data_IF_403103849831
#
_entry.id   IF_403103849831
#
_cell.length_a   1.000
_cell.length_b   1.000
_cell.length_c   1.000
_cell.angle_alpha   90.00
_cell.angle_beta   90.00
_cell.angle_gamma   90.00
#
_symmetry.space_group_name_H-M   'P 1'
#
loop_
_entity.id
_entity.type
_entity.pdbx_description
1 polymer ?
#
# COMPACT_ATOMS: atom_id res chain seq x y z
N UNK A 1 -42.31 -36.89 23.86
CA UNK A 1 -42.12 -35.63 23.73
C UNK A 1 -40.67 -35.07 23.58
N UNK A 2 -40.40 -34.63 22.83
CA UNK A 2 -38.96 -34.31 22.51
C UNK A 2 -38.75 -32.83 22.57
N UNK A 3 -37.87 -32.60 23.04
CA UNK A 3 -37.29 -31.11 23.77
C UNK A 3 -36.85 -30.82 22.32
N UNK A 4 -36.96 -30.19 21.29
CA UNK A 4 -35.91 -29.45 20.40
C UNK A 4 -35.92 -28.75 21.09
N UNK A 5 -33.60 -28.41 21.29
CA UNK A 5 -32.99 -27.56 21.50
C UNK A 5 -32.93 -26.71 20.78
N UNK A 6 -33.48 -25.07 21.41
CA UNK A 6 -33.52 -23.96 20.62
C UNK A 6 -32.13 -23.84 20.21
N UNK A 7 -31.90 -23.47 18.76
CA UNK A 7 -30.16 -23.20 18.49
C UNK A 7 -29.46 -21.78 18.97
N UNK A 8 -28.53 -21.99 19.97
CA UNK A 8 -28.38 -21.01 20.58
C UNK A 8 -28.05 -19.57 19.33
N UNK A 9 -28.63 -18.53 19.91
CA UNK A 9 -28.59 -17.33 19.45
C UNK A 9 -27.23 -16.81 19.40
N UNK A 10 -26.70 -17.45 18.03
CA UNK A 10 -25.16 -16.80 17.60
C UNK A 10 -25.01 -15.47 17.57
N UNK A 11 -24.27 -15.04 18.68
CA UNK A 11 -24.19 -13.64 18.37
C UNK A 11 -23.57 -12.49 18.11
N UNK A 12 -24.45 -12.47 16.68
CA UNK A 12 -23.86 -11.60 15.46
C UNK A 12 -22.50 -10.10 16.09
N UNK A 13 -21.51 -10.10 16.30
CA UNK A 13 -20.92 -8.94 15.89
C UNK A 13 -21.30 -7.59 16.09
N UNK A 14 -21.40 -6.69 17.20
CA UNK A 14 -22.40 -5.65 16.69
C UNK A 14 -21.64 -4.36 15.80
N UNK A 15 -22.01 -3.96 14.83
CA UNK A 15 -21.74 -3.57 13.79
C UNK A 15 -20.28 -2.41 14.63
N UNK A 16 -20.64 -2.00 16.08
CA UNK A 16 -19.60 -1.58 16.61
C UNK A 16 -18.25 -2.35 16.36
N UNK A 17 -18.27 -3.54 16.66
CA UNK A 17 -17.25 -4.37 16.56
C UNK A 17 -16.29 -4.71 15.34
N UNK A 18 -16.72 -4.41 14.47
CA UNK A 18 -16.12 -4.35 13.24
C UNK A 18 -15.46 -3.11 12.39
N UNK A 19 -16.41 -1.86 13.46
CA UNK A 19 -15.36 -0.96 13.11
C UNK A 19 -14.27 -0.64 13.93
N UNK A 20 -14.29 -1.35 15.58
CA UNK A 20 -12.97 -1.35 16.04
C UNK A 20 -12.05 -2.38 15.41
N UNK A 21 -12.26 -2.75 14.84
CA UNK A 21 -11.28 -3.94 14.49
C UNK A 21 -10.41 -3.26 13.63
N UNK A 22 -11.71 -2.53 12.00
CA UNK A 22 -10.67 -1.74 11.23
C UNK A 22 -10.00 -0.48 11.92
N UNK A 23 -10.18 0.31 13.03
CA UNK A 23 -9.80 1.27 13.72
C UNK A 23 -8.44 0.64 14.40
N UNK A 24 -8.37 -0.62 14.94
CA UNK A 24 -7.09 -1.07 15.37
C UNK A 24 -6.27 -1.12 14.03
N UNK A 25 -6.45 -1.72 12.92
CA UNK A 25 -5.75 -2.11 11.55
C UNK A 25 -5.05 -0.61 11.24
N UNK A 26 -5.88 0.08 11.30
CA UNK A 26 -5.56 1.87 10.61
C UNK A 26 -4.71 2.66 12.07
N UNK A 27 -4.80 2.20 13.23
CA UNK A 27 -3.75 2.60 14.13
C UNK A 27 -2.62 1.75 13.92
N UNK A 28 -2.55 0.64 13.85
CA UNK A 28 -1.47 0.06 12.97
C UNK A 28 -0.48 0.41 12.10
N UNK A 29 -1.38 0.80 11.34
CA UNK A 29 -1.11 1.61 9.85
C UNK A 29 -0.04 2.60 10.17
N UNK A 30 -0.82 3.53 11.11
CA UNK A 30 -0.24 5.17 11.30
C UNK A 30 1.20 4.80 11.70
N UNK A 31 0.84 3.28 12.57
CA UNK A 31 2.17 3.28 13.49
C UNK A 31 3.38 2.88 12.98
N UNK A 32 3.15 2.24 12.11
CA UNK A 32 4.35 1.46 11.75
C UNK A 32 4.81 2.23 10.28
N UNK A 33 4.18 3.42 9.65
CA UNK A 33 3.99 4.38 8.54
C UNK A 33 5.65 4.80 8.64
N UNK A 34 5.86 5.03 9.21
CA UNK A 34 7.52 6.18 9.23
C UNK A 34 8.81 4.93 8.99
N UNK A 35 8.66 3.90 9.11
CA UNK A 35 9.50 2.94 8.84
C UNK A 35 9.95 3.53 7.33
N UNK A 36 8.88 3.52 6.40
CA UNK A 36 9.23 4.17 5.24
C UNK A 36 9.20 5.22 4.58
N UNK A 37 8.09 6.21 5.24
CA UNK A 37 8.32 7.50 4.90
C UNK A 37 9.02 8.63 5.85
N UNK A 38 9.18 7.93 6.68
CA UNK A 38 10.03 8.94 7.81
C UNK A 38 11.58 8.85 7.77
N UNK A 39 12.21 7.55 6.65
CA UNK A 39 13.96 7.29 6.60
C UNK A 39 14.15 8.13 6.12
N UNK A 40 14.12 8.95 5.18
CA UNK A 40 14.66 10.52 4.59
C UNK A 40 15.03 11.52 5.01
N UNK A 41 14.77 11.69 6.56
CA UNK A 41 15.20 12.57 7.90
C UNK A 41 16.20 11.74 8.57
N UNK A 42 16.78 10.72 8.75
CA UNK A 42 17.60 9.78 8.85
C UNK A 42 19.33 9.91 8.00
N UNK A 43 18.64 10.10 6.65
CA UNK A 43 19.84 9.76 5.76
C UNK A 43 20.86 10.93 5.93
N UNK A 44 20.28 11.96 5.80
CA UNK A 44 22.00 13.08 6.02
C UNK A 44 22.47 12.34 7.12
N UNK A 45 21.53 12.57 8.85
CA UNK A 45 22.34 12.44 9.32
C UNK A 45 23.27 11.49 9.91
N UNK A 46 22.94 10.43 9.39
CA UNK A 46 23.81 9.23 9.54
C UNK A 46 25.12 9.20 8.51
N UNK A 47 25.25 9.51 7.46
CA UNK A 47 26.16 10.05 6.08
C UNK A 47 26.85 11.14 6.59
N UNK A 48 26.36 12.02 7.86
CA UNK A 48 27.35 13.30 8.14
C UNK A 48 28.59 12.60 9.32
N UNK A 49 27.90 11.57 9.93
CA UNK A 49 28.63 10.76 10.94
C UNK A 49 29.41 9.59 10.72
N UNK A 50 29.17 9.27 10.06
CA UNK A 50 29.73 7.78 9.52
C UNK A 50 30.16 7.50 7.78
N UNK A 51 29.83 9.20 7.16
CA UNK A 51 30.72 9.43 5.58
C UNK A 51 30.64 7.98 5.14
N UNK A 52 29.43 7.26 5.38
CA UNK A 52 29.20 5.81 4.20
C UNK A 52 28.93 6.47 3.13
N UNK A 53 28.25 7.19 2.66
CA UNK A 53 27.78 7.55 1.32
C UNK A 53 26.05 7.03 1.61
N UNK A 54 25.06 8.62 0.98
CA UNK A 54 23.83 8.48 0.45
C UNK A 54 23.27 7.09 0.17
N UNK A 55 24.44 6.76 -1.41
CA UNK A 55 23.90 5.65 -2.00
C UNK A 55 23.80 4.47 -1.21
N UNK A 56 24.69 4.10 -0.12
CA UNK A 56 24.88 3.30 0.53
C UNK A 56 23.92 2.94 1.58
N UNK A 57 23.26 3.92 2.41
CA UNK A 57 22.46 3.99 2.97
C UNK A 57 21.60 3.86 2.42
N UNK A 58 20.80 4.48 1.42
CA UNK A 58 19.71 3.78 0.83
C UNK A 58 19.94 2.78 0.13
N UNK A 59 20.81 1.47 0.10
CA UNK A 59 20.34 0.19 0.43
C UNK A 59 19.58 -0.15 1.61
N UNK A 60 19.73 0.55 2.93
CA UNK A 60 18.93 -0.19 3.89
C UNK A 60 17.36 0.08 3.60
N UNK A 61 16.92 1.22 3.00
CA UNK A 61 15.28 1.44 2.65
C UNK A 61 15.17 0.36 1.21
N UNK A 62 16.06 0.06 0.54
CA UNK A 62 15.79 -0.93 -0.77
C UNK A 62 15.59 -2.58 0.18
N UNK A 63 16.47 -2.60 0.92
CA UNK A 63 16.21 -3.96 1.89
C UNK A 63 14.69 -3.99 2.80
N UNK A 64 14.43 -3.11 3.49
CA UNK A 64 13.01 -2.59 3.85
C UNK A 64 11.66 -2.73 3.21
N UNK A 65 12.04 -2.20 2.10
CA UNK A 65 10.92 -2.39 0.87
C UNK A 65 10.87 -3.81 0.59
N UNK A 66 11.91 -4.37 0.07
CA UNK A 66 11.68 -5.89 -0.55
C UNK A 66 10.84 -7.03 0.69
N UNK A 67 12.05 -6.70 2.04
CA UNK A 67 11.12 -7.55 2.98
C UNK A 67 9.82 -7.03 3.79
N UNK A 68 9.29 -5.86 3.27
CA UNK A 68 7.75 -5.61 3.65
C UNK A 68 7.05 -5.90 2.89
N UNK A 69 7.37 -6.54 1.38
CA UNK A 69 6.18 -6.63 0.35
C UNK A 69 6.40 -8.14 -0.02
N UNK A 70 7.76 -8.56 -0.52
CA UNK A 70 7.95 -10.12 -1.03
C UNK A 70 7.87 -11.07 0.10
N UNK A 71 7.84 -10.62 1.94
CA UNK A 71 7.80 -11.75 2.56
C UNK A 71 5.82 -11.74 3.26
N UNK A 72 5.33 -10.85 2.52
CA UNK A 72 3.38 -10.78 2.74
C UNK A 72 2.95 -12.01 2.60
N UNK A 73 3.26 -12.40 1.56
CA UNK A 73 2.70 -14.16 1.45
C UNK A 73 2.69 -15.08 2.21
N UNK A 74 4.02 -15.24 3.25
CA UNK A 74 3.98 -16.10 3.80
C UNK A 74 3.81 -15.62 5.30
N UNK A 75 3.70 -14.51 5.39
CA UNK A 75 3.42 -13.87 6.61
C UNK A 75 2.11 -13.95 6.87
N UNK A 76 1.26 -13.32 5.30
CA UNK A 76 -0.46 -13.38 5.35
C UNK A 76 -0.93 -14.57 5.71
N UNK A 77 -0.37 -16.12 4.92
CA UNK A 77 -0.19 -17.31 5.22
C UNK A 77 -1.04 -17.39 6.79
N UNK A 78 -0.05 -17.50 7.49
CA UNK A 78 0.27 -17.17 8.80
C UNK A 78 -0.95 -16.58 9.68
N UNK A 79 -1.06 -15.58 9.10
CA UNK A 79 -2.13 -15.00 9.95
C UNK A 79 -3.84 -15.52 9.70
N UNK A 80 -3.86 -15.84 7.99
CA UNK A 80 -4.95 -16.19 7.61
C UNK A 80 -5.42 -17.82 8.91
N UNK A 81 -4.09 -18.69 9.05
CA UNK A 81 -3.77 -20.12 9.77
C UNK A 81 -4.32 -19.75 11.63
N UNK A 82 -3.39 -18.75 11.91
CA UNK A 82 -3.42 -18.30 13.67
C UNK A 82 -4.22 -17.36 13.75
N UNK A 83 -4.60 -16.47 13.02
CA UNK A 83 -4.90 -14.91 13.29
C UNK A 83 -4.25 -14.52 13.30
N UNK A 84 -5.09 -12.98 13.57
CA UNK A 84 -4.12 -11.73 13.41
C UNK A 84 -3.35 -11.15 14.08
N UNK A 85 -3.66 -11.82 15.86
CA UNK A 85 -3.46 -11.30 17.20
C UNK A 85 -1.86 -11.78 17.08
N UNK A 86 -1.28 -12.27 17.29
CA UNK A 86 0.34 -12.94 17.91
C UNK A 86 0.83 -12.21 16.69
N UNK A 87 0.47 -12.35 15.52
CA UNK A 87 1.40 -12.74 14.30
C UNK A 87 1.98 -10.56 14.53
N UNK A 88 0.61 -9.73 14.17
CA UNK A 88 0.62 -8.37 14.25
C UNK A 88 1.59 -8.39 15.76
N UNK A 89 1.19 -8.81 16.76
CA UNK A 89 2.33 -8.33 18.26
C UNK A 89 3.92 -8.46 17.86
N UNK A 90 4.12 -9.40 17.26
CA UNK A 90 5.28 -10.12 16.72
C UNK A 90 5.91 -8.83 15.51
N UNK A 91 5.06 -8.53 14.99
CA UNK A 91 5.24 -7.37 13.96
C UNK A 91 5.78 -6.22 14.57
N UNK A 92 4.73 -6.00 16.10
CA UNK A 92 5.16 -4.53 16.60
C UNK A 92 6.67 -4.83 17.60
N UNK A 93 6.63 -6.02 17.44
CA UNK A 93 7.65 -6.03 18.63
C UNK A 93 8.98 -5.85 17.24
N UNK A 94 9.14 -6.69 16.80
CA UNK A 94 9.89 -6.34 15.61
C UNK A 94 10.72 -4.90 14.90
N UNK A 95 9.51 -4.17 14.70
CA UNK A 95 8.73 -2.70 14.49
C UNK A 95 10.04 -1.72 15.63
N UNK A 96 9.88 -2.11 16.86
CA UNK A 96 10.59 -1.81 18.00
C UNK A 96 11.77 -2.12 17.67
N UNK A 97 12.10 -3.29 17.80
CA UNK A 97 13.64 -3.71 17.89
C UNK A 97 14.82 -3.38 16.55
N UNK A 98 13.75 -3.05 15.57
CA UNK A 98 14.38 -2.57 13.69
C UNK A 98 15.14 -1.64 14.16
N UNK A 99 13.97 0.03 14.85
CA UNK A 99 14.89 0.97 15.27
C UNK A 99 15.98 0.80 16.00
N UNK A 100 15.58 0.32 17.13
CA UNK A 100 16.74 -0.04 18.43
C UNK A 100 17.79 -0.73 17.47
N UNK A 101 17.88 -1.68 16.75
CA UNK A 101 19.20 -2.00 15.58
C UNK A 101 19.56 -0.68 15.09
N UNK A 102 18.78 0.04 14.30
CA UNK A 102 19.79 1.00 13.63
C UNK A 102 19.50 2.14 14.35
N UNK A 103 19.30 2.60 15.63
CA UNK A 103 19.90 3.48 16.47
C UNK A 103 21.35 3.04 16.60
N UNK A 104 21.94 1.99 17.37
CA UNK A 104 23.20 1.49 17.73
C UNK A 104 23.81 1.02 16.21
N UNK A 105 23.64 1.42 14.79
CA UNK A 105 24.06 0.44 13.80
C UNK A 105 25.65 1.35 13.55
N UNK A 106 26.74 0.48 13.80
CA UNK A 106 27.96 1.35 13.41
C UNK A 106 28.55 0.73 11.92
N UNK A 107 27.78 0.11 11.31
CA UNK A 107 28.23 -0.65 10.26
C UNK A 107 27.04 -0.65 9.00
N UNK A 108 27.16 -0.38 7.97
CA UNK A 108 26.15 -0.94 7.11
C UNK A 108 25.26 -1.93 6.80
N UNK A 109 25.94 -3.01 7.50
CA UNK A 109 25.72 -4.34 7.43
C UNK A 109 24.75 -4.77 8.31
N UNK A 110 25.37 -3.52 9.61
CA UNK A 110 24.06 -3.50 11.08
C UNK A 110 22.49 -2.63 10.21
N UNK A 111 22.66 -1.81 9.70
CA UNK A 111 22.09 -0.89 9.16
C UNK A 111 20.93 -1.54 8.65
N UNK A 112 21.36 -2.49 7.36
CA UNK A 112 20.59 -3.38 6.43
C UNK A 112 19.95 -4.46 7.32
N UNK A 113 20.58 -5.06 8.63
CA UNK A 113 19.98 -5.75 9.23
C UNK A 113 18.79 -5.29 9.79
N UNK A 114 18.86 -3.87 10.63
CA UNK A 114 17.78 -3.36 11.25
C UNK A 114 16.24 -2.89 9.84
N UNK A 115 16.83 -3.08 8.69
CA UNK A 115 16.10 -2.27 7.90
C UNK A 115 15.27 -3.39 7.69
N UNK A 116 16.20 -4.76 6.89
CA UNK A 116 15.26 -6.18 7.17
C UNK A 116 14.04 -6.77 7.91
N UNK A 117 14.40 -6.58 9.60
CA UNK A 117 13.74 -6.73 10.55
C UNK A 117 12.44 -5.69 10.77
N UNK A 118 12.48 -4.55 10.21
CA UNK A 118 11.53 -3.67 10.13
C UNK A 118 10.72 -3.96 9.03
N UNK A 119 11.35 -3.79 7.84
CA UNK A 119 10.27 -4.83 6.59
C UNK A 119 9.51 -5.85 7.08
N UNK A 120 10.41 -7.11 7.45
CA UNK A 120 9.02 -7.92 8.05
C UNK A 120 8.65 -7.58 9.10
N UNK A 121 8.38 -6.77 10.26
CA UNK A 121 7.56 -6.21 10.82
C UNK A 121 6.24 -5.64 10.42
N UNK A 122 6.85 -4.51 9.53
CA UNK A 122 5.75 -3.73 8.39
C UNK A 122 5.08 -4.55 7.72
N UNK A 123 5.80 -5.53 6.99
CA UNK A 123 5.09 -6.56 6.21
C UNK A 123 3.78 -6.93 6.59
N UNK A 124 4.24 -7.86 8.12
CA UNK A 124 3.14 -8.36 8.95
C UNK A 124 2.22 -7.56 9.32
N UNK A 125 2.12 -6.49 9.66
CA UNK A 125 1.59 -5.23 9.98
C UNK A 125 0.43 -4.72 8.95
N UNK A 126 1.20 -4.34 7.92
CA UNK A 126 0.33 -4.07 6.24
C UNK A 126 -0.67 -5.14 5.68
N UNK A 127 0.05 -6.04 5.93
CA UNK A 127 -0.78 -7.35 5.40
C UNK A 127 -1.76 -7.49 5.56
N UNK A 128 -2.14 -7.68 7.20
CA UNK A 128 -2.93 -8.41 7.95
C UNK A 128 -3.85 -7.36 8.52
N UNK A 129 -3.53 -5.81 8.31
CA UNK A 129 -4.81 -4.56 8.67
C UNK A 129 -5.51 -4.75 7.37
N UNK A 130 -4.74 -4.76 6.07
CA UNK A 130 -5.77 -4.86 4.74
C UNK A 130 -6.61 -6.29 4.49
N UNK A 131 -5.63 -7.42 4.80
CA UNK A 131 -6.71 -8.69 4.72
C UNK A 131 -7.36 -8.85 5.95
N UNK A 132 -7.29 -8.26 6.90
CA UNK A 132 -8.76 -8.37 7.94
C UNK A 132 -9.14 -7.44 7.45
N UNK A 133 -8.86 -6.33 7.11
CA UNK A 133 -10.49 -4.97 6.46
C UNK A 133 -11.26 -5.70 5.58
N UNK A 134 -10.49 -6.16 4.64
CA UNK A 134 -11.65 -7.30 3.71
C UNK A 134 -12.04 -8.04 3.98
N UNK A 135 -11.91 -8.76 5.37
CA UNK A 135 -12.30 -10.05 6.09
C UNK A 135 -13.89 -9.43 6.66
N UNK A 136 -13.63 -8.50 6.93
CA UNK A 136 -14.80 -7.53 7.87
C UNK A 136 -15.47 -6.79 7.49
N UNK A 137 -15.30 -6.68 6.31
CA UNK A 137 -16.34 -5.46 5.22
C UNK A 137 -16.13 -6.24 4.01
N UNK A 138 -16.90 -7.64 3.50
CA UNK A 138 -17.08 -8.19 2.16
C UNK A 138 -18.36 -7.17 1.39
N UNK A 139 -19.01 -6.45 2.00
CA UNK A 139 -20.01 -5.57 1.31
C UNK A 139 -19.60 -4.37 0.69
N UNK A 140 -18.29 -4.11 1.58
CA UNK A 140 -17.35 -2.74 1.72
C UNK A 140 -16.16 -2.90 1.10
N UNK A 141 -15.25 -3.41 0.52
CA UNK A 141 -13.81 -3.86 0.52
C UNK A 141 -13.25 -2.77 0.03
N UNK A 142 -13.83 -2.46 -1.55
CA UNK A 142 -12.74 -0.61 -1.50
C UNK A 142 -12.59 0.27 -0.61
N UNK A 143 -13.55 0.84 -0.18
CA UNK A 143 -13.45 1.55 1.63
C UNK A 143 -12.74 1.22 2.27
N UNK A 144 -12.73 -0.35 2.85
CA UNK A 144 -12.23 -0.50 3.79
C UNK A 144 -11.16 -0.98 3.72
N UNK A 145 -9.97 -1.56 2.73
CA UNK A 145 -8.92 -1.56 2.36
C UNK A 145 -8.31 0.15 1.93
N UNK A 146 -8.97 0.71 1.29
CA UNK A 146 -9.07 2.24 1.28
C UNK A 146 -8.69 2.93 2.55
N UNK A 147 -9.36 2.70 3.64
CA UNK A 147 -9.41 3.90 4.92
C UNK A 147 -7.82 2.65 5.58
N UNK A 148 -7.88 1.40 5.45
CA UNK A 148 -6.60 0.58 6.39
C UNK A 148 -5.51 1.30 5.85
N UNK A 149 -5.43 1.37 4.22
CA UNK A 149 -3.82 2.00 3.45
C UNK A 149 -4.21 3.44 3.68
N UNK A 150 -4.95 4.05 3.75
CA UNK A 150 -4.82 5.73 3.83
C UNK A 150 -4.11 5.94 5.11
N UNK A 151 -3.99 5.00 6.06
CA UNK A 151 -3.25 4.93 7.25
C UNK A 151 -2.09 5.08 7.06
N UNK A 152 -1.49 4.12 6.55
CA UNK A 152 -0.34 4.16 5.90
C UNK A 152 0.52 5.10 5.26
N UNK A 153 -0.75 5.50 4.33
CA UNK A 153 0.08 6.97 2.91
C UNK A 153 0.04 8.29 3.48
N UNK A 154 -1.01 8.64 4.65
CA UNK A 154 -0.75 9.63 5.64
C UNK A 154 -0.41 9.81 7.00
N UNK A 155 -0.25 8.63 7.17
CA UNK A 155 0.40 7.94 8.70
C UNK A 155 1.41 9.09 9.24
N UNK A 156 2.45 8.82 8.60
CA UNK A 156 3.87 9.64 8.83
C UNK A 156 3.73 11.29 9.28
N UNK A 157 2.76 11.47 8.33
CA UNK A 157 2.36 13.44 8.62
C UNK A 157 1.98 13.89 9.73
N UNK A 158 1.55 12.81 10.60
CA UNK A 158 1.86 13.24 11.99
C UNK A 158 2.86 13.43 13.44
N UNK A 159 3.85 12.16 12.46
CA UNK A 159 5.10 11.96 13.16
C UNK A 159 6.02 12.77 12.74
N UNK A 160 6.23 13.04 10.97
CA UNK A 160 7.47 13.39 10.34
C UNK A 160 8.20 15.16 11.21
N UNK A 161 7.03 15.96 12.00
CA UNK A 161 7.73 17.26 12.09
C UNK A 161 8.38 17.03 14.04
N UNK A 162 7.85 15.75 14.61
CA UNK A 162 8.41 15.63 15.57
C UNK A 162 9.54 14.93 15.90
N UNK A 163 9.43 13.71 14.60
CA UNK A 163 10.65 12.95 14.63
C UNK A 163 11.93 13.90 14.37
N UNK A 164 11.54 14.60 13.27
CA UNK A 164 12.48 15.53 12.94
C UNK A 164 13.49 16.71 14.11
N UNK A 165 12.38 17.16 14.47
CA UNK A 165 12.67 17.98 15.83
C UNK A 165 13.77 17.30 17.15
N UNK A 166 13.46 15.79 16.87
CA UNK A 166 14.54 15.44 17.83
C UNK A 166 15.26 14.82 17.68
N UNK A 167 15.48 14.25 16.08
CA UNK A 167 16.90 14.61 15.32
C UNK A 167 17.45 15.56 15.35
N UNK A 168 16.99 16.71 15.13
CA UNK A 168 18.01 17.97 15.74
C UNK A 168 17.89 18.48 17.10
N UNK A 169 17.58 18.09 17.88
CA UNK A 169 18.06 18.32 19.44
C UNK A 169 18.63 17.13 20.55
N UNK A 170 18.44 16.10 19.73
CA UNK A 170 18.68 14.79 20.65
C UNK A 170 19.62 14.09 19.49
N UNK A 171 19.54 14.13 18.95
CA UNK A 171 20.26 13.30 17.51
C UNK A 171 19.53 12.38 17.25
N UNK A 172 19.70 11.51 15.81
CA UNK A 172 18.91 10.89 15.39
C UNK A 172 18.90 8.83 16.03
N UNK A 173 19.84 9.01 16.43
CA UNK A 173 19.96 7.34 17.40
C UNK A 173 18.72 7.45 18.65
N UNK A 174 18.35 8.65 18.95
CA UNK A 174 17.90 9.02 20.20
C UNK A 174 16.32 8.94 19.41
N UNK A 175 16.24 9.54 18.24
CA UNK A 175 14.79 9.64 18.02
C UNK A 175 14.14 8.10 17.20
N UNK A 176 15.17 7.40 16.87
CA UNK A 176 15.38 5.72 16.27
C UNK A 176 14.64 4.89 17.61
N UNK A 177 15.43 5.10 19.09
CA UNK A 177 14.57 4.47 19.84
C UNK A 177 13.41 5.14 20.45
N UNK A 178 13.17 6.51 20.56
CA UNK A 178 11.76 7.15 20.98
C UNK A 178 10.70 6.61 19.85
N UNK A 179 10.89 6.75 19.20
CA UNK A 179 9.62 6.59 17.82
C UNK A 179 9.86 4.71 17.99
N UNK A 180 10.93 4.11 17.47
CA UNK A 180 10.55 2.47 17.67
C UNK A 180 10.13 2.24 18.73
N UNK A 181 10.13 2.41 19.92
CA UNK A 181 9.33 1.41 20.95
C UNK A 181 8.27 2.02 20.69
N UNK A 182 7.68 3.50 20.73
CA UNK A 182 6.64 4.11 20.67
C UNK A 182 5.22 3.32 20.03
N UNK A 183 6.06 3.47 18.85
CA UNK A 183 5.06 2.94 17.48
C UNK A 183 5.03 1.52 17.34
N UNK A 184 5.86 0.25 18.00
CA UNK A 184 5.89 -0.81 18.33
C UNK A 184 4.79 -1.47 19.17
N UNK A 185 5.19 -0.28 20.47
CA UNK A 185 4.09 -0.53 21.66
C UNK A 185 2.71 -0.49 21.08
N UNK A 186 2.36 0.84 20.67
CA UNK A 186 0.89 0.79 19.85
C UNK A 186 0.55 -0.34 18.99
N UNK A 187 1.39 -0.80 17.92
CA UNK A 187 0.98 -2.05 17.52
C UNK A 187 0.42 -2.93 18.26
N UNK A 188 1.55 -3.10 19.45
CA UNK A 188 0.99 -4.62 20.21
C UNK A 188 -0.39 -4.40 21.06
N UNK A 189 -0.39 -3.24 21.90
CA UNK A 189 -1.44 -3.00 22.05
C UNK A 189 -2.79 -3.26 21.12
N UNK A 190 -2.34 -2.55 20.02
CA UNK A 190 -3.43 -2.86 19.05
C UNK A 190 -3.97 -4.24 18.99
N UNK A 191 -2.50 -4.76 18.17
CA UNK A 191 -2.92 -6.55 18.20
C UNK A 191 -3.64 -7.61 19.54
N UNK A 192 -3.24 -6.61 20.66
CA UNK A 192 -4.12 -7.33 21.82
C UNK A 192 -5.71 -7.86 21.73
N UNK A 193 -6.26 -6.67 20.62
CA UNK A 193 -7.72 -6.63 20.85
C UNK A 193 -7.72 -6.90 19.43
N UNK A 194 -7.06 -6.98 18.24
CA UNK A 194 -7.08 -7.78 17.12
C UNK A 194 -7.62 -9.28 16.93
N UNK A 195 -8.79 -9.89 16.04
CA UNK A 195 -9.38 -10.82 15.45
C UNK A 195 -9.70 -11.08 14.32
N UNK A 196 -9.66 -12.07 13.97
CA UNK A 196 -10.38 -12.52 12.68
C UNK A 196 -12.22 -12.15 12.60
N UNK A 197 -12.81 -12.35 11.81
CA UNK A 197 -14.30 -12.26 11.78
C UNK A 197 -14.59 -13.99 11.85
N UNK A 198 -15.83 -14.30 12.93
CA UNK A 198 -15.70 -15.52 12.94
C UNK A 198 -17.48 -15.63 12.66
N UNK A 199 -17.59 -17.04 11.74
CA UNK A 199 -18.94 -17.64 11.59
C UNK A 199 -20.65 -16.64 12.06
N UNK A 200 -21.23 -16.02 11.24
CA UNK A 200 -21.93 -15.11 12.21
C UNK A 200 -21.79 -13.36 12.14
N UNK A 201 -20.03 -12.90 12.32
CA UNK A 201 -19.93 -11.60 12.91
C UNK A 201 -20.13 -11.09 11.75
N UNK A 202 -20.13 -11.14 10.64
CA UNK A 202 -20.48 -10.51 9.40
C UNK A 202 -21.40 -10.77 8.53
N UNK A 203 -22.36 -9.90 7.98
CA UNK A 203 -23.42 -10.49 7.22
C UNK A 203 -23.11 -10.81 6.01
N UNK A 204 -24.02 -11.45 5.70
CA UNK A 204 -24.27 -12.41 4.40
C UNK A 204 -24.53 -11.39 3.05
N UNK A 205 -23.72 -11.00 2.55
CA UNK A 205 -23.82 -10.40 1.24
C UNK A 205 -24.44 -11.39 0.12
N UNK A 206 -25.71 -11.50 0.54
CA UNK A 206 -27.08 -11.57 -0.67
C UNK A 206 -26.72 -11.60 -1.95
N UNK A 207 -27.30 -9.60 -1.79
CA UNK A 207 -26.57 -8.91 -3.31
C UNK A 207 -25.55 -7.91 -3.46
N UNK A 208 -23.98 -8.84 -3.95
CA UNK A 208 -23.05 -7.67 -3.59
C UNK A 208 -23.26 -6.80 -4.83
N UNK A 209 -23.03 -5.13 -4.67
CA UNK A 209 -23.27 -4.20 -5.91
C UNK A 209 -21.93 -4.56 -6.52
N UNK A 210 -20.94 -5.09 -6.06
CA UNK A 210 -19.93 -5.56 -7.25
C UNK A 210 -19.67 -7.06 -7.15
N UNK A 211 -19.79 -7.22 -8.51
CA UNK A 211 -20.14 -8.80 -8.78
C UNK A 211 -18.76 -9.69 -8.31
N UNK A 212 -18.69 -10.53 -7.22
CA UNK A 212 -17.57 -11.55 -6.56
C UNK A 212 -17.82 -12.67 -6.67
N UNK A 213 -16.53 -13.10 -6.99
CA UNK A 213 -17.12 -14.86 -6.45
C UNK A 213 -17.44 -15.74 -5.59
N UNK A 214 -17.69 -17.34 -5.44
CA UNK A 214 -18.69 -17.81 -4.69
C UNK A 214 -17.73 -18.58 -3.71
N UNK A 215 -16.56 -19.00 -4.40
CA UNK A 215 -15.25 -19.65 -4.09
C UNK A 215 -14.46 -18.93 -3.27
N UNK A 216 -13.63 -19.51 -2.24
CA UNK A 216 -12.69 -18.80 -1.79
C UNK A 216 -11.70 -19.64 -2.14
N UNK A 217 -10.84 -19.04 -2.87
CA UNK A 217 -9.17 -19.57 -3.71
C UNK A 217 -7.90 -19.26 -2.73
N UNK A 218 -7.53 -20.92 -2.71
CA UNK A 218 -6.31 -20.73 -1.94
C UNK A 218 -4.69 -19.90 -2.64
N UNK A 219 -3.81 -19.33 -2.21
CA UNK A 219 -2.71 -19.08 -3.19
C UNK A 219 -2.39 -19.40 -4.49
N UNK A 220 -2.17 -20.97 -4.20
CA UNK A 220 -1.17 -21.82 -5.26
C UNK A 220 -2.78 -21.95 -5.91
N UNK A 221 -3.98 -21.92 -6.09
CA UNK A 221 -4.91 -21.66 -7.23
C UNK A 221 -5.22 -20.27 -7.91
N UNK A 222 -4.94 -19.05 -6.99
CA UNK A 222 -4.81 -17.83 -7.78
C UNK A 222 -3.67 -17.51 -8.50
N UNK A 223 -2.40 -18.37 -8.37
CA UNK A 223 -1.68 -18.47 -9.02
C UNK A 223 -1.25 -18.82 -10.55
N UNK A 224 -2.55 -19.77 -10.44
CA UNK A 224 -2.85 -20.99 -11.64
C UNK A 224 -3.87 -19.58 -12.56
N UNK A 225 -4.41 -19.04 -11.88
CA UNK A 225 -5.75 -17.80 -12.58
C UNK A 225 -4.75 -16.77 -13.29
N UNK A 226 -5.42 -16.53 -14.65
CA UNK A 226 -4.46 -15.65 -15.62
C UNK A 226 -5.04 -14.31 -15.20
N UNK A 227 -6.21 -13.88 -14.83
CA UNK A 227 -6.78 -12.82 -13.88
C UNK A 227 -5.60 -12.16 -13.34
N UNK A 228 -5.09 -13.61 -12.26
CA UNK A 228 -3.91 -12.70 -11.32
C UNK A 228 -2.63 -12.23 -11.76
N UNK A 229 -2.14 -12.95 -13.25
CA UNK A 229 -1.09 -12.54 -13.60
C UNK A 229 -0.75 -10.86 -14.28
N UNK A 230 -2.62 -10.80 -14.66
CA UNK A 230 -2.90 -9.31 -15.32
C UNK A 230 -2.70 -8.81 -14.47
N UNK A 231 -3.56 -8.69 -13.14
CA UNK A 231 -3.19 -7.95 -11.79
C UNK A 231 -1.75 -7.03 -11.67
N UNK A 232 -1.15 -8.82 -11.57
CA UNK A 232 0.24 -8.45 -10.98
C UNK A 232 1.14 -7.76 -11.61
N UNK A 233 0.96 -7.63 -12.94
CA UNK A 233 1.46 -6.74 -14.15
C UNK A 233 0.89 -5.28 -14.22
N UNK A 234 -0.63 -5.15 -13.94
CA UNK A 234 -1.16 -3.95 -13.71
C UNK A 234 -0.47 -3.01 -12.68
N UNK A 235 -0.31 -4.07 -11.26
CA UNK A 235 -0.41 -3.11 -10.37
C UNK A 235 1.74 -3.00 -10.26
N UNK A 236 2.50 -3.94 -11.16
CA UNK A 236 3.77 -3.37 -11.02
C UNK A 236 4.70 -2.08 -11.61
N UNK A 237 3.49 -1.90 -13.04
CA UNK A 237 3.31 -1.25 -14.03
C UNK A 237 3.39 0.13 -13.14
N UNK A 238 1.82 0.15 -12.79
CA UNK A 238 1.30 1.31 -11.96
C UNK A 238 1.91 2.08 -10.58
N UNK A 239 2.51 1.09 -9.92
CA UNK A 239 3.47 1.03 -8.91
C UNK A 239 4.97 1.58 -9.19
N UNK A 240 5.74 1.37 -10.55
CA UNK A 240 6.99 1.93 -10.73
C UNK A 240 6.35 3.63 -11.13
N UNK A 241 5.42 3.91 -11.36
CA UNK A 241 5.19 5.45 -11.86
C UNK A 241 5.18 6.08 -10.48
N UNK A 242 4.78 5.98 -9.56
CA UNK A 242 4.68 6.71 -8.72
C UNK A 242 5.69 6.09 -7.24
N UNK A 243 6.45 5.30 -7.42
CA UNK A 243 7.85 4.81 -6.69
C UNK A 243 8.76 6.32 -7.28
N UNK A 244 8.44 6.39 -8.64
CA UNK A 244 9.76 6.71 -9.44
C UNK A 244 9.57 8.66 -9.16
N UNK A 245 8.26 8.76 -8.73
CA UNK A 245 7.49 10.09 -9.00
C UNK A 245 8.42 10.41 -7.15
N UNK A 246 7.78 9.21 -6.56
CA UNK A 246 8.13 9.67 -5.00
C UNK A 246 9.67 9.44 -4.88
N UNK A 247 10.31 9.08 -5.37
CA UNK A 247 12.12 9.19 -5.00
C UNK A 247 12.45 10.08 -6.13
N UNK A 248 12.15 10.87 -7.03
CA UNK A 248 12.58 11.68 -8.27
C UNK A 248 12.15 12.84 -7.62
N UNK A 249 11.11 13.31 -7.19
CA UNK A 249 10.52 15.09 -6.99
C UNK A 249 11.26 15.85 -6.45
N UNK A 250 12.43 15.64 -5.61
CA UNK A 250 13.17 16.13 -5.10
C UNK A 250 14.00 16.95 -6.12
N UNK A 251 14.96 15.98 -6.85
CA UNK A 251 15.78 15.90 -7.86
C UNK A 251 14.94 17.14 -9.11
N UNK A 252 13.65 16.23 -9.83
CA UNK A 252 13.23 16.99 -10.47
C UNK A 252 13.17 18.53 -10.04
N UNK A 253 12.59 18.93 -8.89
CA UNK A 253 12.41 20.15 -8.41
C UNK A 253 13.86 21.22 -8.47
N UNK A 254 15.06 20.34 -8.20
CA UNK A 254 16.06 21.26 -8.45
C UNK A 254 16.44 21.62 -9.60
N UNK A 255 16.22 20.85 -10.47
CA UNK A 255 16.50 20.74 -11.95
C UNK A 255 15.66 22.01 -12.71
N UNK A 256 14.37 22.01 -12.35
CA UNK A 256 13.46 23.00 -12.92
C UNK A 256 13.63 24.89 -12.15
N UNK A 257 14.55 24.32 -10.84
CA UNK A 257 14.76 25.14 -10.21
C UNK A 257 13.73 26.08 -9.30
N UNK A 258 13.08 25.24 -9.23
CA UNK A 258 11.70 25.28 -8.24
C UNK A 258 11.87 25.12 -6.72
N UNK A 259 12.62 24.23 -6.43
CA UNK A 259 12.69 23.38 -4.92
C UNK A 259 11.95 24.59 -3.80
N UNK A 260 13.40 25.75 -3.63
CA UNK A 260 12.83 26.74 -2.48
C UNK A 260 12.65 28.20 -3.03
N UNK A 261 11.82 28.01 -4.55
CA UNK A 261 10.69 29.37 -4.54
C UNK A 261 9.45 29.36 -3.66
N UNK A 262 9.31 30.49 -2.99
CA UNK A 262 7.97 30.50 -2.22
C UNK A 262 6.81 30.43 -3.03
N UNK A 263 6.06 29.28 -2.84
CA UNK A 263 5.08 29.16 -3.21
C UNK A 263 3.64 29.72 -2.07
N UNK A 264 2.33 30.44 -2.52
CA UNK A 264 1.34 30.78 -1.52
C UNK A 264 0.04 29.81 -2.11
N UNK A 265 0.01 28.68 -0.93
CA UNK A 265 -2.04 28.12 -1.83
C UNK A 265 -2.42 28.58 -0.64
N UNK A 266 -3.46 28.19 -0.47
CA UNK A 266 -4.77 28.69 0.84
C UNK A 266 -4.41 29.34 1.75
N UNK A 267 -3.78 30.56 2.07
CA UNK A 267 -3.40 30.73 2.90
C UNK A 267 -1.90 30.45 3.22
N UNK A 268 -1.42 29.46 3.13
CA UNK A 268 0.05 28.98 3.52
C UNK A 268 1.29 29.35 2.43
N UNK A 269 1.98 29.87 2.70
CA UNK A 269 3.52 29.84 2.38
C UNK A 269 4.89 28.91 2.59
N UNK A 270 4.80 28.42 1.68
CA UNK A 270 6.33 27.80 2.19
C UNK A 270 7.27 27.48 0.76
N UNK A 271 8.19 27.19 0.84
CA UNK A 271 9.09 26.46 -0.28
C UNK A 271 8.33 25.31 -1.37
N UNK A 272 8.31 25.73 -2.69
CA UNK A 272 7.75 24.53 -3.41
C UNK A 272 7.62 23.10 -3.19
N UNK A 273 9.34 22.85 -2.99
CA UNK A 273 9.31 21.46 -3.05
C UNK A 273 8.79 21.12 -1.50
N UNK A 274 8.98 21.11 -0.50
CA UNK A 274 8.45 21.20 0.77
C UNK A 274 6.92 21.08 1.10
N UNK A 275 6.62 22.10 0.24
CA UNK A 275 4.57 22.15 0.39
C UNK A 275 4.21 21.16 -0.65
N UNK A 276 4.39 20.89 -1.86
CA UNK A 276 4.35 19.98 -2.82
C UNK A 276 4.48 18.21 -2.03
N UNK A 277 5.66 17.96 -1.59
CA UNK A 277 6.07 16.59 -0.58
C UNK A 277 4.74 16.65 0.87
N UNK A 278 4.69 17.66 1.17
CA UNK A 278 3.42 18.00 2.72
C UNK A 278 1.66 17.64 1.63
N UNK A 279 1.55 18.25 0.41
CA UNK A 279 0.75 17.89 -0.06
C UNK A 279 -0.01 17.17 -0.71
N UNK A 280 1.24 16.32 -1.33
CA UNK A 280 1.59 14.96 -2.08
C UNK A 280 0.84 13.52 -0.86
N UNK A 281 1.13 13.80 0.32
CA UNK A 281 1.19 12.88 1.49
C UNK A 281 -0.45 12.69 2.12
N UNK A 282 -0.95 14.15 2.27
CA UNK A 282 -2.05 14.22 2.40
C UNK A 282 -3.10 13.73 1.07
N UNK A 283 -2.81 14.07 0.10
CA UNK A 283 -3.60 13.69 -1.05
C UNK A 283 -3.52 12.31 -1.28
N UNK A 284 -2.70 11.61 -1.13
CA UNK A 284 -1.92 10.28 -1.42
C UNK A 284 -2.70 9.27 -0.19
N UNK A 285 -3.21 9.96 0.96
CA UNK A 285 -3.73 9.48 2.08
C UNK A 285 -4.92 9.32 1.69
N UNK A 286 -5.74 10.65 1.68
CA UNK A 286 -6.72 10.58 1.25
C UNK A 286 -7.79 9.89 -0.27
N UNK A 287 -6.79 9.83 -1.22
CA UNK A 287 -7.51 9.47 -2.56
C UNK A 287 -8.06 8.03 -2.17
N UNK A 288 -7.06 6.93 -1.14
CA UNK A 288 -7.55 5.67 -0.65
C UNK A 288 -8.70 5.23 -0.54
N UNK A 289 -9.48 6.19 0.67
CA UNK A 289 -10.85 6.03 0.68
C UNK A 289 -11.90 6.38 -0.32
N UNK A 290 -11.48 7.55 -0.92
CA UNK A 290 -12.28 7.91 -1.83
C UNK A 290 -12.62 7.52 -3.60
N UNK A 291 -11.38 6.82 -3.49
CA UNK A 291 -11.40 6.02 -4.85
C UNK A 291 -11.80 4.22 -4.25
N UNK A 292 -11.63 3.93 -3.30
CA UNK A 292 -11.94 2.71 -2.88
C UNK A 292 -14.12 3.02 -2.78
N UNK A 293 -14.21 3.69 -2.03
CA UNK A 293 -15.79 4.36 -2.29
C UNK A 293 -16.38 4.40 -3.49
N UNK A 294 -15.62 5.71 -4.52
CA UNK A 294 -15.73 4.93 -5.48
C UNK A 294 -15.77 3.87 -6.50
N UNK A 295 -15.23 3.14 -5.94
CA UNK A 295 -15.26 1.87 -6.92
C UNK A 295 -16.27 0.50 -6.18
N UNK A 296 -16.69 0.91 -5.17
CA UNK A 296 -17.70 0.07 -4.76
C UNK A 296 -18.83 0.76 -5.52
N UNK A 297 -19.14 1.65 -5.64
CA UNK A 297 -20.23 2.07 -6.36
C UNK A 297 -20.27 1.91 -8.03
N UNK A 298 -19.17 2.81 -8.97
CA UNK A 298 -19.33 2.75 -10.34
C UNK A 298 -18.47 0.83 -10.77
N UNK A 299 -17.94 0.50 -10.07
CA UNK A 299 -17.62 -0.76 -10.20
C UNK A 299 -15.92 -0.31 -9.90
N UNK A 300 -15.16 -1.86 -10.21
CA UNK A 300 -13.78 -1.44 -10.08
C UNK A 300 -12.77 -1.11 -11.32
N UNK A 301 -13.15 -1.31 -12.26
CA UNK A 301 -12.19 -1.47 -13.68
C UNK A 301 -13.11 -0.01 -14.48
N UNK A 302 -14.06 0.20 -14.06
CA UNK A 302 -14.47 1.78 -14.25
C UNK A 302 -13.53 2.70 -13.34
N UNK A 303 -13.46 2.23 -12.24
CA UNK A 303 -12.63 3.42 -11.40
C UNK A 303 -11.19 3.47 -11.79
N UNK A 304 -10.72 2.26 -12.11
CA UNK A 304 -9.71 2.12 -12.39
C UNK A 304 -8.70 2.70 -13.72
N UNK A 305 -9.66 2.76 -14.82
CA UNK A 305 -9.65 3.38 -16.18
C UNK A 305 -9.78 5.00 -15.84
N UNK A 306 -10.28 5.92 -14.93
CA UNK A 306 -10.15 7.11 -13.97
C UNK A 306 -9.23 7.38 -13.41
N UNK A 307 -8.86 6.94 -12.74
CA UNK A 307 -7.76 6.70 -11.89
C UNK A 307 -6.37 6.90 -12.12
N UNK A 308 -5.85 5.62 -13.24
CA UNK A 308 -4.95 5.55 -14.08
C UNK A 308 -4.92 6.58 -15.09
N UNK A 309 -5.99 6.91 -15.46
CA UNK A 309 -6.47 7.75 -16.65
C UNK A 309 -5.69 9.41 -16.15
N UNK A 310 -6.24 9.68 -14.68
CA UNK A 310 -6.11 10.84 -14.16
C UNK A 310 -4.66 10.57 -14.09
N UNK A 311 -3.80 9.82 -14.24
CA UNK A 311 -2.68 9.54 -13.27
C UNK A 311 -1.35 10.08 -14.11
N UNK A 312 -1.69 9.59 -15.79
CA UNK A 312 -1.15 10.02 -16.77
C UNK A 312 -0.91 11.08 -17.45
N UNK A 313 -2.28 12.11 -17.16
CA UNK A 313 -2.41 13.30 -16.92
C UNK A 313 -1.61 14.03 -16.72
N UNK A 314 -2.30 13.81 -14.89
CA UNK A 314 -1.49 14.92 -14.02
C UNK A 314 0.13 14.37 -13.81
N UNK A 315 0.71 13.53 -14.37
CA UNK A 315 1.88 13.65 -14.85
C UNK A 315 2.13 14.64 -16.22
N UNK A 316 1.82 13.83 -17.06
CA UNK A 316 1.73 15.46 -18.32
C UNK A 316 1.72 16.40 -18.42
N UNK A 317 0.96 17.05 -17.03
CA UNK A 317 0.72 18.33 -16.70
C UNK A 317 2.01 19.26 -15.95
N UNK A 318 2.15 17.88 -14.55
CA UNK A 318 3.34 18.40 -13.79
C UNK A 318 4.47 18.29 -14.63
N UNK A 319 4.84 17.54 -16.00
CA UNK A 319 5.55 17.88 -17.30
C UNK A 319 6.13 18.50 -17.84
N UNK A 320 5.00 19.48 -18.07
CA UNK A 320 4.90 20.63 -18.81
C UNK A 320 4.61 21.77 -18.13
N UNK A 321 4.38 22.11 -16.94
CA UNK A 321 4.50 23.30 -16.54
C UNK A 321 5.21 22.96 -14.75
N UNK A 322 6.27 22.48 -14.70
CA UNK A 322 7.22 22.00 -13.27
C UNK A 322 8.20 23.59 -13.12
N UNK A 323 7.96 23.63 -14.44
CA UNK A 323 9.13 25.25 -13.94
C UNK A 323 7.99 25.98 -13.47
N UNK A 324 6.95 26.07 -13.49
CA UNK A 324 6.10 27.28 -12.67
C UNK A 324 5.51 26.37 -10.96
N UNK A 325 6.43 27.17 -9.86
CA UNK A 325 6.45 26.79 -8.73
C UNK A 325 4.87 26.40 -8.12
N UNK A 326 3.83 26.90 -8.71
CA UNK A 326 2.53 26.75 -7.79
C UNK A 326 2.14 25.65 -8.74
N UNK A 327 2.28 25.59 -10.24
CA UNK A 327 1.66 24.41 -10.81
C UNK A 327 3.01 23.40 -10.65
N UNK A 328 3.87 23.40 -10.17
CA UNK A 328 4.62 21.99 -9.45
C UNK A 328 3.75 21.19 -8.44
N UNK A 329 3.87 22.47 -7.36
CA UNK A 329 2.99 22.06 -6.84
C UNK A 329 1.93 21.25 -6.40
N UNK A 330 0.70 21.66 -7.23
CA UNK A 330 -0.53 21.47 -7.47
C UNK A 330 -0.38 20.31 -8.63
N UNK A 331 -0.24 20.15 -9.50
CA UNK A 331 0.19 18.61 -10.39
C UNK A 331 1.11 17.71 -10.07
N UNK A 332 2.20 17.61 -9.11
CA UNK A 332 2.49 17.26 -7.91
C UNK A 332 1.48 16.68 -7.29
N UNK A 333 0.85 17.06 -6.32
CA UNK A 333 -0.78 16.69 -5.82
C UNK A 333 -1.60 15.71 -6.67
N UNK A 334 -1.54 16.33 -7.63
CA UNK A 334 -2.53 15.82 -8.25
C UNK A 334 -2.04 14.14 -8.76
N UNK A 335 -1.01 13.95 -9.50
CA UNK A 335 -0.10 12.31 -9.43
C UNK A 335 -0.50 11.83 -8.41
N UNK A 336 0.18 12.18 -7.03
CA UNK A 336 -0.43 11.42 -5.87
C UNK A 336 -1.77 11.66 -5.72
N UNK A 337 -2.19 12.47 -5.69
CA UNK A 337 -4.36 11.76 -5.63
C UNK A 337 -4.22 10.63 -6.50
N UNK A 338 -3.84 10.52 -7.74
CA UNK A 338 -4.26 9.84 -8.68
C UNK A 338 -3.91 8.54 -8.72
N UNK A 339 -2.31 8.30 -7.76
CA UNK A 339 -1.38 7.13 -7.80
C UNK A 339 -2.04 6.53 -6.62
N UNK A 340 -2.32 7.32 -5.51
CA UNK A 340 -2.56 6.06 -4.03
C UNK A 340 -3.83 5.39 -4.40
N UNK A 341 -4.56 4.90 -5.02
CA UNK A 341 -5.68 4.50 -4.90
C UNK A 341 -5.16 2.53 -5.62
N UNK A 342 -4.13 2.46 -6.10
CA UNK A 342 -3.86 1.23 -6.36
C UNK A 342 -3.64 0.74 -4.80
N UNK A 343 -3.34 1.14 -3.81
CA UNK A 343 -3.38 0.31 -2.78
C UNK A 343 -4.80 0.30 -2.05
N UNK A 344 -5.79 0.43 -2.87
CA UNK A 344 -7.08 0.74 -2.42
C UNK A 344 -7.82 -0.20 -3.15
N UNK A 345 -7.90 -0.48 -4.84
CA UNK A 345 -8.41 -1.13 -6.10
C UNK A 345 -7.96 -2.54 -5.87
N UNK A 346 -6.60 -2.51 -6.05
CA UNK A 346 -5.86 -4.33 -6.36
C UNK A 346 -6.62 -4.93 -5.13
N UNK A 347 -6.50 -4.88 -3.64
CA UNK A 347 -7.19 -5.54 -2.84
C UNK A 347 -7.87 -5.66 -2.95
N UNK A 348 -9.31 -4.98 -3.05
CA UNK A 348 -10.42 -4.76 -3.66
C UNK A 348 -10.55 -5.96 -4.58
N UNK A 349 -9.93 -5.71 -5.53
CA UNK A 349 -9.84 -6.53 -7.10
C UNK A 349 -10.01 -8.38 -6.48
N UNK A 350 -9.04 -8.00 -5.99
CA UNK A 350 -8.05 -9.66 -5.26
C UNK A 350 -8.97 -10.19 -4.21
N UNK A 351 -9.64 -9.16 -3.52
CA UNK A 351 -10.71 -9.85 -2.38
C UNK A 351 -12.07 -10.59 -3.34
N UNK A 352 -12.75 -9.83 -4.20
CA UNK A 352 -13.72 -9.71 -5.09
C UNK A 352 -13.59 -11.62 -5.80
N UNK A 353 -12.10 -11.52 -6.14
CA UNK A 353 -11.93 -12.44 -7.45
C UNK A 353 -11.62 -13.85 -6.99
N UNK A 354 -10.74 -13.95 -5.58
CA UNK A 354 -10.79 -14.62 -4.90
C UNK A 354 -11.04 -15.15 -3.60
N UNK A 355 -11.90 -14.71 -2.88
CA UNK A 355 -13.00 -14.93 -2.02
C UNK A 355 -12.09 -14.15 -0.31
N UNK A 356 -12.84 -14.72 0.63
CA UNK A 356 -12.11 -14.17 2.20
C UNK A 356 -11.22 -14.66 2.49
N UNK A 357 -11.64 -16.32 2.63
CA UNK A 357 -10.56 -17.27 3.55
C UNK A 357 -9.29 -17.12 3.71
N UNK A 358 -8.60 -16.53 2.38
CA UNK A 358 -6.84 -16.62 2.37
C UNK A 358 -6.68 -14.83 1.77
N UNK A 359 -7.93 -13.92 2.22
CA UNK A 359 -7.83 -12.99 1.28
C UNK A 359 -6.41 -12.21 1.77
N UNK A 360 -5.67 -12.39 2.97
CA UNK A 360 -4.31 -11.85 3.43
C UNK A 360 -3.26 -12.19 2.50
N UNK A 361 -2.99 -14.22 2.36
CA UNK A 361 -2.16 -14.58 1.84
C UNK A 361 -2.14 -14.12 0.61
N UNK A 362 -3.50 -14.20 -0.34
CA UNK A 362 -3.91 -13.57 -1.78
C UNK A 362 -3.27 -12.18 -2.03
N UNK A 363 -3.80 -11.37 -1.04
CA UNK A 363 -3.50 -9.77 -1.42
C UNK A 363 -1.74 -9.39 -0.92
N UNK A 364 -1.37 -10.86 -0.05
CA UNK A 364 0.09 -10.42 0.45
C UNK A 364 0.92 -10.99 -1.11
N UNK A 365 0.58 -12.22 -1.94
CA UNK A 365 1.11 -12.32 -3.51
C UNK A 365 1.25 -11.00 -4.42
N UNK A 366 -0.34 -10.32 -4.69
CA UNK A 366 -0.27 -9.48 -5.36
C UNK A 366 0.12 -8.05 -4.55
N UNK A 367 0.54 -7.93 -3.51
CA UNK A 367 1.62 -6.67 -2.94
C UNK A 367 2.94 -6.90 -3.62
N UNK A 368 3.19 -8.34 -3.54
CA UNK A 368 4.79 -8.66 -3.82
C UNK A 368 5.33 -7.92 -5.53
N UNK A 369 3.78 -7.25 -6.23
CA UNK A 369 3.93 -6.55 -7.47
C UNK A 369 4.68 -5.37 -7.08
N UNK A 370 4.14 -4.25 -5.71
CA UNK A 370 5.14 -3.09 -5.75
C UNK A 370 7.10 -3.17 -5.24
N UNK A 371 7.30 -4.36 -4.86
CA UNK A 371 8.34 -5.17 -4.52
C UNK A 371 9.36 -4.74 -5.89
N UNK A 372 8.69 -5.70 -6.49
CA UNK A 372 8.91 -5.80 -8.23
C UNK A 372 9.23 -4.10 -8.39
N UNK A 373 7.99 -3.42 -8.74
CA UNK A 373 8.44 -2.69 -8.58
C UNK A 373 9.42 -1.69 -8.69
N UNK A 374 9.86 -1.82 -7.34
CA UNK A 374 10.92 -1.00 -6.85
C UNK A 374 12.22 -1.35 -7.38
N UNK A 375 12.30 -2.38 -7.51
CA UNK A 375 13.49 -2.55 -8.52
C UNK A 375 14.06 -2.13 -9.58
N UNK A 376 13.14 -1.26 -10.21
CA UNK A 376 12.82 -0.61 -11.04
C UNK A 376 13.32 0.81 -11.61
N UNK A 377 12.90 1.38 -10.02
CA UNK A 377 13.20 2.57 -9.70
C UNK A 377 14.85 3.18 -9.99
N UNK A 378 15.93 2.48 -9.43
CA UNK A 378 17.16 2.83 -9.77
C UNK A 378 17.46 3.12 -11.69
N UNK A 379 16.29 2.27 -12.56
CA UNK A 379 16.60 2.78 -14.17
C UNK A 379 16.68 3.71 -14.40
N UNK A 380 15.37 4.69 -13.50
CA UNK A 380 15.13 6.22 -13.93
C UNK A 380 16.28 6.82 -14.02
N UNK A 381 17.16 6.57 -12.84
CA UNK A 381 18.53 7.68 -12.74
C UNK A 381 19.15 7.10 -13.72
N UNK A 382 19.73 5.61 -14.12
CA UNK A 382 20.01 5.11 -15.28
C UNK A 382 19.70 6.02 -16.41
N UNK A 383 18.58 6.32 -17.27
CA UNK A 383 17.98 6.75 -18.33
C UNK A 383 17.92 7.93 -18.18
N UNK A 384 17.73 9.10 -17.06
CA UNK A 384 18.31 10.59 -16.59
C UNK A 384 19.66 10.60 -16.96
N UNK A 385 21.24 9.61 -16.39
CA UNK A 385 22.25 9.65 -16.49
C UNK A 385 22.59 10.28 -17.65
N UNK A 386 21.79 9.33 -18.71
CA UNK A 386 22.19 8.41 -20.46
C UNK A 386 21.75 9.74 -21.74
N UNK A 387 20.49 9.92 -21.05
CA UNK A 387 19.50 10.75 -22.00
C UNK A 387 20.10 12.72 -21.76
N UNK A 388 20.26 12.82 -20.45
CA UNK A 388 20.41 14.18 -19.84
C UNK A 388 18.92 14.80 -19.47
N UNK A 389 18.37 13.70 -19.35
CA UNK A 389 16.51 14.95 -19.42
C UNK A 389 15.47 13.45 -18.04
N UNK A 390 14.84 14.25 -18.11
CA UNK A 390 14.03 13.72 -17.23
C UNK A 390 12.38 13.10 -18.31
N UNK A 391 12.10 13.50 -19.54
CA UNK A 391 11.37 12.88 -20.63
C UNK A 391 10.97 12.03 -20.63
N UNK A 392 11.95 10.73 -20.75
CA UNK A 392 12.02 9.95 -21.01
C UNK A 392 11.31 9.19 -20.01
N UNK A 393 11.70 9.27 -18.88
CA UNK A 393 10.71 8.69 -17.77
C UNK A 393 9.69 9.14 -17.28
N UNK A 394 9.17 10.40 -17.80
CA UNK A 394 7.63 10.65 -18.08
C UNK A 394 7.35 10.10 -18.70
N UNK A 395 7.67 10.25 -19.89
CA UNK A 395 6.89 9.61 -20.79
C UNK A 395 6.18 7.97 -21.10
N UNK A 396 7.97 7.43 -20.38
CA UNK A 396 7.35 5.76 -19.68
C UNK A 396 6.06 5.52 -18.66
N UNK A 397 6.35 6.60 -17.76
CA UNK A 397 5.24 6.73 -16.33
C UNK A 397 4.01 7.03 -17.01
N UNK A 398 3.46 7.90 -17.73
CA UNK A 398 2.21 7.96 -18.86
C UNK A 398 1.76 6.97 -19.58
N UNK A 399 3.06 6.76 -20.11
CA UNK A 399 2.20 5.23 -21.17
C UNK A 399 1.87 3.85 -20.58
N UNK A 400 2.59 3.48 -19.50
CA UNK A 400 2.40 2.57 -18.47
C UNK A 400 0.93 2.93 -18.07
N UNK A 401 0.43 4.04 -17.57
CA UNK A 401 -0.35 4.57 -16.70
C UNK A 401 -1.65 4.37 -17.23
N UNK A 402 -1.50 4.72 -19.17
CA UNK A 402 -2.11 4.58 -20.10
C UNK A 402 -3.10 3.37 -20.44
N UNK A 403 -1.87 2.76 -20.64
CA UNK A 403 -1.81 1.34 -20.82
C UNK A 403 -2.65 0.00 -19.40
N UNK A 404 -2.17 0.48 -18.41
CA UNK A 404 -3.35 0.05 -17.32
C UNK A 404 -4.44 0.72 -17.22
N UNK A 405 -5.04 1.76 -17.73
CA UNK A 405 -6.32 2.39 -17.75
C UNK A 405 -6.85 1.43 -18.76
N UNK A 406 -6.49 1.20 -19.67
CA UNK A 406 -6.96 0.57 -21.05
C UNK A 406 -7.06 -0.99 -20.75
N UNK A 407 -5.87 -1.66 -20.20
CA UNK A 407 -6.14 -3.01 -19.18
C UNK A 407 -7.15 -2.99 -18.70
N UNK A 408 -7.49 -2.29 -17.90
CA UNK A 408 -8.42 -2.62 -16.89
C UNK A 408 -9.98 -2.54 -17.27
N UNK A 409 -10.09 -1.58 -18.45
CA UNK A 409 -11.23 -1.27 -18.85
C UNK A 409 -11.92 -2.49 -19.94
N UNK A 410 -11.01 -3.02 -21.12
CA UNK A 410 -11.36 -3.87 -21.88
C UNK A 410 -10.43 -5.26 -21.85
N UNK A 411 -9.69 -5.35 -20.87
CA UNK A 411 -8.82 -6.71 -20.52
C UNK A 411 -9.38 -7.07 -19.17
N UNK A 412 -9.63 -6.39 -18.25
CA UNK A 412 -9.76 -7.58 -16.69
C UNK A 412 -11.23 -7.13 -16.65
N UNK A 413 -12.05 -6.37 -16.91
CA UNK A 413 -13.58 -5.92 -16.82
C UNK A 413 -13.87 -7.35 -17.62
N UNK A 414 -13.89 -7.76 -18.81
CA UNK A 414 -14.25 -9.05 -19.37
C UNK A 414 -13.56 -9.95 -18.67
N UNK A 415 -12.47 -10.22 -18.30
CA UNK A 415 -12.07 -11.43 -17.45
C UNK A 415 -12.29 -11.80 -16.20
N UNK A 416 -12.72 -10.60 -15.33
CA UNK A 416 -13.28 -10.71 -14.51
C UNK A 416 -14.70 -10.72 -14.39
N UNK A 417 -15.53 -10.67 -15.26
CA UNK A 417 -16.80 -11.01 -15.31
C UNK A 417 -16.85 -12.29 -15.79
N UNK A 418 -16.26 -12.74 -16.62
CA UNK A 418 -15.84 -14.30 -17.25
C UNK A 418 -15.45 -15.13 -16.10
N UNK A 419 -14.62 -14.68 -15.30
CA UNK A 419 -14.02 -15.42 -14.09
C UNK A 419 -15.07 -15.84 -12.96
N UNK A 420 -15.66 -14.86 -12.48
CA UNK A 420 -17.03 -14.68 -11.74
C UNK A 420 -18.15 -15.73 -11.98
N UNK A 421 -18.41 -15.55 -13.58
CA UNK A 421 -19.26 -16.47 -14.13
C UNK A 421 -19.16 -17.84 -13.81
N UNK A 422 -17.60 -18.34 -14.37
CA UNK A 422 -17.98 -19.32 -14.02
C UNK A 422 -17.75 -20.28 -12.97
N UNK A 423 -17.10 -19.26 -12.17
CA UNK A 423 -16.91 -20.05 -10.59
C UNK A 423 -18.00 -19.64 -9.69
N UNK A 424 -19.13 -19.21 -10.31
CA UNK A 424 -20.66 -18.82 -9.58
C UNK A 424 -21.45 -20.17 -9.36
N UNK A 425 -21.17 -21.09 -8.30
CA UNK A 425 -21.63 -22.78 -8.00
C UNK A 425 -20.79 -23.51 -7.81
N UNK A 426 -19.22 -22.80 -8.35
CA UNK A 426 -18.47 -24.39 -7.55
C UNK A 426 -17.84 -24.32 -6.24
N UNK A 427 -17.85 -25.33 -6.03
CA UNK A 427 -17.69 -26.06 -4.29
C UNK A 427 -15.90 -25.62 -4.85
N UNK A 428 -15.16 -25.24 -3.16
CA UNK A 428 -13.43 -24.94 -3.27
C UNK A 428 -13.27 -26.14 -3.39
N UNK A 429 -12.25 -26.68 -4.67
CA UNK A 429 -11.52 -27.62 -4.69
C UNK A 429 -11.76 -28.74 -6.03
N UNK A 430 -12.49 -27.93 -7.35
CA UNK A 430 -12.80 -28.44 -8.26
C UNK A 430 -11.88 -27.96 -9.67
N UNK A 431 -10.72 -27.61 -9.35
CA UNK A 431 -10.36 -26.76 -10.48
C UNK A 431 -9.09 -27.49 -11.31
N UNK A 432 -10.12 -28.17 -12.15
CA UNK A 432 -9.25 -29.34 -13.23
C UNK A 432 -8.33 -28.16 -13.99
N UNK A 433 -7.77 -28.53 -15.47
CA UNK A 433 -7.17 -27.65 -16.11
C UNK A 433 -8.28 -27.50 -16.94
N UNK A 434 -7.95 -25.88 -17.08
CA UNK A 434 -8.42 -24.62 -17.81
C UNK A 434 -9.79 -24.95 -19.10
N UNK A 435 -10.92 -24.84 -18.54
CA UNK A 435 -11.83 -25.18 -19.59
C UNK A 435 -11.26 -24.08 -20.75
N UNK A 436 -11.35 -24.62 -21.95
CA UNK A 436 -11.21 -24.05 -23.11
C UNK A 436 -12.38 -23.16 -23.68
N UNK A 437 -11.78 -21.84 -23.88
CA UNK A 437 -12.81 -21.04 -24.56
C UNK A 437 -13.49 -21.37 -24.91
N UNK A 438 -15.03 -21.21 -25.29
CA UNK A 438 -16.24 -21.42 -26.21
C UNK A 438 -15.99 -20.74 -27.36
N UNK A 439 -15.90 -20.76 -28.29
CA UNK A 439 -16.35 -20.06 -29.79
C UNK A 439 -17.60 -19.78 -29.61
N UNK A 440 -17.85 -18.84 -29.70
CA UNK A 440 -19.21 -18.46 -30.95
C UNK A 440 -18.82 -17.22 -31.27
#
# INVERSE_FOLDING_TARGET
MGTAAKPAAESRASASARWVQLVLGIVGMVAIANLQYGWTLFVNPIDSRFHWGKAAIQVAFTVFVLAETWLVPFEGYLVDRFGPRWLVAAGGILVGLAWSVNANASSLLTLYAGSLIGGVGAGIVYGTSVGNALKWFPEHRGLAAGLTAAAFGAGSALTIVPIANVINTRGYETAFIYFGLAQGLVVVLCALLLRAPQPGDVPDVTTPKVQQSVGDFTPLEMLKAPVFWLLYAMMTMLAMGGLMATAQLGPIAADYKVAQVPVSLLGITMAALPFALSLDRILNGLTRPFFGWVSDHIGRENTMLIAFGLEGVGILLLITFAHIPSLFVVFSGLVFFAWGEIYSLFPAVCGDLFGRKFATANYGLLYTAKGTASLLVPLGNVLRAATGSWMPIFVAAIALDWIGALLAFFVLKPLRIGWVSAHAGVSPGAIGPAATPIRH
#
